data_IF_984290832780
#
_entry.id   IF_984290832780
#
_cell.length_a   1.000
_cell.length_b   1.000
_cell.length_c   1.000
_cell.angle_alpha   90.00
_cell.angle_beta   90.00
_cell.angle_gamma   90.00
#
_symmetry.space_group_name_H-M   'P 1'
#
loop_
_entity.id
_entity.type
_entity.pdbx_description
1 polymer ?
#
# COMPACT_ATOMS: atom_id res chain seq x y z
N UNK A 1 -4.63 15.63 36.10
CA UNK A 1 -3.62 15.88 35.06
C UNK A 1 -3.22 14.56 34.61
N UNK A 2 -4.20 13.72 33.74
CA UNK A 2 -4.13 12.24 33.33
C UNK A 2 -3.51 12.48 31.57
N UNK A 3 -2.03 12.01 32.15
CA UNK A 3 -1.29 12.17 30.96
C UNK A 3 -1.56 10.96 30.16
N UNK A 4 -2.29 11.42 28.50
CA UNK A 4 -1.90 10.33 27.53
C UNK A 4 -0.75 9.77 27.39
N UNK A 5 -0.34 8.94 27.48
CA UNK A 5 0.73 8.36 27.16
C UNK A 5 0.76 7.79 25.59
N UNK A 6 0.79 8.64 24.63
CA UNK A 6 0.14 8.89 23.27
C UNK A 6 0.96 6.99 23.02
N UNK A 7 0.70 6.02 22.73
CA UNK A 7 1.12 4.73 22.09
C UNK A 7 2.37 5.22 20.71
N UNK A 8 3.39 5.22 20.93
CA UNK A 8 3.74 5.65 18.94
C UNK A 8 3.22 3.55 18.32
N UNK A 9 2.26 4.19 17.59
CA UNK A 9 1.85 2.77 17.09
C UNK A 9 3.32 2.68 15.63
N UNK A 10 4.40 1.22 16.14
CA UNK A 10 5.24 0.84 15.05
C UNK A 10 4.81 0.46 14.31
N UNK A 11 4.77 0.16 12.72
CA UNK A 11 4.29 -0.22 11.89
C UNK A 11 5.59 -1.18 11.73
N UNK A 12 4.72 -2.61 11.02
CA UNK A 12 5.95 -3.50 11.22
C UNK A 12 5.61 -4.35 9.80
N UNK A 13 6.51 -4.71 8.95
CA UNK A 13 6.82 -5.29 7.72
C UNK A 13 6.77 -6.54 7.92
N UNK A 14 5.69 -8.00 7.87
CA UNK A 14 5.66 -9.11 7.80
C UNK A 14 6.04 -10.36 7.01
N UNK A 15 5.70 -9.43 5.39
CA UNK A 15 5.71 -10.19 4.34
C UNK A 15 6.31 -9.40 3.53
N UNK A 16 6.71 -9.85 2.10
CA UNK A 16 7.27 -9.42 0.69
C UNK A 16 7.65 -10.37 0.03
N UNK A 17 6.69 -10.35 -1.76
CA UNK A 17 7.55 -11.47 -2.35
C UNK A 17 7.89 -10.35 -3.70
N UNK A 18 8.55 -10.86 -5.18
CA UNK A 18 8.76 -10.44 -5.73
C UNK A 18 8.11 -11.32 -6.83
N UNK A 19 7.45 -10.44 -7.95
CA UNK A 19 7.02 -11.55 -9.16
C UNK A 19 7.00 -10.71 -10.52
N UNK A 20 7.17 -11.62 -11.39
CA UNK A 20 7.38 -10.89 -12.53
C UNK A 20 6.85 -11.73 -13.46
N UNK A 21 5.26 -10.90 -13.98
CA UNK A 21 4.48 -10.90 -15.36
C UNK A 21 5.26 -10.90 -16.05
N UNK A 22 4.16 -11.48 -17.32
CA UNK A 22 4.71 -11.40 -18.93
C UNK A 22 3.21 -10.19 -19.21
N UNK A 23 3.84 -9.32 -20.74
CA UNK A 23 2.76 -8.72 -20.99
C UNK A 23 1.20 -9.12 -20.62
N UNK A 24 1.01 -10.20 -20.91
CA UNK A 24 -0.42 -10.32 -20.87
C UNK A 24 -1.03 -10.95 -19.56
N UNK A 25 -0.35 -10.96 -18.47
CA UNK A 25 -0.39 -11.64 -17.20
C UNK A 25 -1.04 -11.01 -16.05
N UNK A 26 -1.62 -9.82 -16.27
CA UNK A 26 -2.30 -8.77 -15.53
C UNK A 26 -3.53 -9.37 -14.70
N UNK A 27 -4.34 -10.72 -14.92
CA UNK A 27 -5.47 -11.32 -14.52
C UNK A 27 -4.96 -12.38 -13.65
N UNK A 28 -3.06 -12.70 -14.01
CA UNK A 28 -2.42 -13.83 -13.18
C UNK A 28 -2.10 -13.03 -11.55
N UNK A 29 -1.49 -12.09 -12.08
CA UNK A 29 -0.97 -11.08 -11.03
C UNK A 29 -1.95 -10.50 -10.28
N UNK A 30 -3.54 -10.49 -10.42
CA UNK A 30 -4.25 -10.05 -9.66
C UNK A 30 -4.60 -11.00 -8.77
N UNK A 31 -4.92 -11.96 -9.62
CA UNK A 31 -5.22 -13.42 -8.47
C UNK A 31 -4.33 -13.73 -7.51
N UNK A 32 -2.80 -13.45 -8.24
CA UNK A 32 -1.24 -13.90 -7.15
C UNK A 32 -1.63 -13.23 -6.06
N UNK A 33 -2.03 -11.22 -5.99
CA UNK A 33 -2.26 -10.33 -5.20
C UNK A 33 -3.76 -11.07 -4.21
N UNK A 34 -4.57 -11.21 -4.90
CA UNK A 34 -6.01 -11.16 -3.90
C UNK A 34 -6.03 -12.71 -2.87
N UNK A 35 -5.12 -13.85 -3.26
CA UNK A 35 -4.82 -14.89 -2.57
C UNK A 35 -3.65 -14.68 -1.66
N UNK A 36 -2.78 -13.86 -1.56
CA UNK A 36 -1.88 -13.08 -1.05
C UNK A 36 -2.51 -12.75 0.34
N UNK A 37 -3.78 -11.50 -0.06
CA UNK A 37 -4.42 -10.62 0.94
C UNK A 37 -5.38 -11.40 1.69
N UNK A 38 -5.72 -12.49 1.09
CA UNK A 38 -6.63 -13.60 1.86
C UNK A 38 -6.18 -14.39 2.77
N UNK A 39 -5.01 -14.98 2.68
CA UNK A 39 -4.07 -15.81 3.51
C UNK A 39 -3.65 -15.01 4.58
N UNK A 40 -3.38 -13.37 4.47
CA UNK A 40 -2.98 -12.94 5.52
C UNK A 40 -3.89 -11.90 6.02
N UNK A 41 -5.36 -12.38 5.91
CA UNK A 41 -6.55 -11.42 6.39
C UNK A 41 -6.22 -9.93 6.13
N UNK A 42 -5.77 -9.50 4.60
CA UNK A 42 -5.10 -8.00 4.74
C UNK A 42 -6.41 -7.49 3.42
N UNK A 43 -6.34 -6.24 3.43
CA UNK A 43 -6.78 -5.24 2.68
C UNK A 43 -5.96 -5.33 1.69
N UNK A 44 -6.03 -5.05 0.02
CA UNK A 44 -5.67 -4.82 -1.11
C UNK A 44 -5.61 -2.97 -0.92
N UNK A 45 -3.70 -2.63 -1.24
CA UNK A 45 -3.84 -1.36 -1.98
C UNK A 45 -3.22 -1.15 -3.38
N UNK A 46 -3.66 -1.12 -4.60
CA UNK A 46 -3.04 -0.85 -5.95
C UNK A 46 -2.91 -0.02 -6.49
N UNK A 47 -1.93 0.20 -7.57
CA UNK A 47 -1.50 1.45 -7.91
C UNK A 47 -2.37 1.44 -9.21
N UNK A 48 -3.44 2.35 -9.35
CA UNK A 48 -3.91 2.33 -10.33
C UNK A 48 -3.77 2.83 -11.84
N UNK A 49 -2.54 3.53 -11.49
CA UNK A 49 -1.94 4.64 -13.02
C UNK A 49 -1.37 3.13 -13.97
N UNK A 50 -1.81 3.34 -15.14
CA UNK A 50 -1.72 2.57 -16.02
C UNK A 50 -1.78 1.13 -16.28
N UNK A 51 -1.20 0.16 -16.68
CA UNK A 51 -1.46 -1.53 -16.68
C UNK A 51 -2.53 -1.63 -15.13
N UNK A 52 -2.26 -1.01 -14.12
CA UNK A 52 -3.01 -1.82 -12.47
C UNK A 52 -4.20 -0.79 -12.77
N UNK A 53 -5.28 0.00 -13.73
CA UNK A 53 -6.37 0.58 -13.67
C UNK A 53 -7.52 -0.26 -13.61
N UNK A 54 -7.25 -1.33 -14.46
CA UNK A 54 -8.25 -2.28 -14.31
C UNK A 54 -7.82 -3.55 -13.24
N UNK A 55 -7.60 -3.73 -12.14
CA UNK A 55 -6.99 -4.35 -11.38
C UNK A 55 -8.39 -4.20 -10.11
N UNK A 56 -8.78 -2.92 -9.87
CA UNK A 56 -9.96 -3.44 -9.43
C UNK A 56 -11.10 -4.16 -9.27
N UNK A 57 -11.81 -3.89 -10.70
CA UNK A 57 -12.67 -4.87 -11.39
C UNK A 57 -12.75 -5.85 -11.63
N UNK A 58 -11.28 -6.98 -11.48
CA UNK A 58 -11.13 -8.53 -10.94
C UNK A 58 -10.87 -8.31 -9.61
N UNK A 59 -10.81 -7.64 -8.78
CA UNK A 59 -10.82 -8.18 -7.32
C UNK A 59 -12.80 -7.99 -7.10
N UNK A 60 -13.29 -6.96 -7.56
CA UNK A 60 -14.64 -7.51 -7.83
C UNK A 60 -15.25 -9.01 -8.03
N UNK A 61 -14.49 -8.90 -9.11
CA UNK A 61 -15.33 -9.89 -9.71
C UNK A 61 -14.69 -11.64 -8.72
N UNK A 62 -13.58 -11.64 -7.84
CA UNK A 62 -13.03 -13.08 -7.56
C UNK A 62 -14.36 -12.40 -6.36
N UNK A 63 -14.15 -11.50 -5.66
CA UNK A 63 -15.57 -11.26 -4.30
C UNK A 63 -16.45 -11.56 -4.79
N UNK A 64 -17.06 -12.09 -5.86
CA UNK A 64 -18.59 -12.05 -6.42
C UNK A 64 -18.96 -13.43 -6.31
N UNK A 65 -17.71 -13.71 -7.47
CA UNK A 65 -17.59 -15.41 -7.32
C UNK A 65 -17.83 -16.19 -6.21
N UNK A 66 -16.83 -15.73 -5.48
CA UNK A 66 -16.62 -16.90 -3.48
C UNK A 66 -17.58 -16.18 -3.23
N UNK A 67 -18.63 -15.49 -2.67
CA UNK A 67 -19.46 -15.04 -2.65
C UNK A 67 -20.83 -15.63 -3.08
N UNK A 68 -20.81 -16.48 -4.70
CA UNK A 68 -21.68 -17.25 -5.17
C UNK A 68 -21.60 -18.93 -4.63
N UNK A 69 -20.13 -19.06 -4.22
CA UNK A 69 -19.90 -20.27 -3.96
C UNK A 69 -20.32 -20.59 -2.52
N UNK A 70 -19.50 -19.06 -1.81
CA UNK A 70 -20.13 -19.25 -0.22
C UNK A 70 -20.49 -18.03 0.16
N UNK A 71 -22.07 -18.41 0.44
CA UNK A 71 -22.52 -16.80 0.95
C UNK A 71 -21.75 -16.25 2.45
N UNK A 72 -21.13 -17.21 3.16
CA UNK A 72 -19.98 -16.71 4.13
C UNK A 72 -18.20 -16.52 3.61
N UNK A 73 -18.26 -16.41 2.67
CA UNK A 73 -16.90 -15.94 2.05
C UNK A 73 -16.83 -14.82 2.77
N UNK A 74 -15.49 -14.97 3.38
CA UNK A 74 -14.60 -13.12 3.41
C UNK A 74 -14.46 -12.36 2.22
N UNK A 75 -14.97 -11.45 2.14
CA UNK A 75 -15.11 -10.31 1.51
C UNK A 75 -13.17 -9.39 1.81
N UNK A 76 -12.49 -9.35 0.10
CA UNK A 76 -11.23 -8.82 0.36
C UNK A 76 -11.27 -7.78 0.41
N UNK A 77 -11.55 -6.22 1.00
CA UNK A 77 -11.42 -4.83 0.76
C UNK A 77 -10.51 -4.70 -0.15
N UNK A 78 -10.10 -3.88 -1.22
CA UNK A 78 -9.34 -3.26 -2.31
C UNK A 78 -9.63 -1.76 -2.43
N UNK A 79 -8.73 -0.95 -2.27
CA UNK A 79 -8.76 1.03 -2.69
C UNK A 79 -7.45 1.25 -3.85
N UNK A 80 -7.91 2.06 -4.75
CA UNK A 80 -7.53 2.61 -5.60
C UNK A 80 -5.82 3.56 -5.14
N UNK A 81 -4.79 3.00 -5.39
CA UNK A 81 -3.65 4.21 -4.77
C UNK A 81 -3.15 4.98 -6.35
N UNK A 82 -3.65 6.20 -6.48
CA UNK A 82 -3.68 7.23 -7.48
C UNK A 82 -1.98 7.58 -7.15
N UNK A 83 -0.69 7.09 -7.97
CA UNK A 83 0.50 7.46 -7.83
C UNK A 83 0.90 8.89 -8.13
N UNK A 84 -0.01 9.49 -9.15
CA UNK A 84 -0.03 10.63 -9.94
C UNK A 84 -1.40 11.99 -8.96
N UNK A 85 -1.81 11.51 -8.29
CA UNK A 85 -2.86 12.46 -7.13
C UNK A 85 -2.09 13.80 -6.77
N UNK A 86 -2.23 14.50 -6.04
CA UNK A 86 -1.96 15.88 -5.63
C UNK A 86 -1.90 14.71 -4.35
N UNK A 87 -1.23 15.70 -3.29
CA UNK A 87 -0.71 15.32 -2.34
C UNK A 87 -1.87 14.96 -1.27
N UNK A 88 -1.70 14.51 -0.48
CA UNK A 88 -2.84 14.20 0.69
C UNK A 88 -2.12 15.24 1.89
N UNK A 89 -3.73 15.79 2.53
CA UNK A 89 -3.46 16.84 3.16
C UNK A 89 -2.76 18.16 2.77
N UNK A 90 -3.05 18.88 1.49
CA UNK A 90 -2.01 19.69 1.08
C UNK A 90 -1.39 20.85 1.96
N UNK A 91 -2.51 21.90 2.72
CA UNK A 91 -2.40 22.46 4.03
C UNK A 91 -1.95 21.96 4.82
N UNK A 92 -2.05 20.88 5.28
CA UNK A 92 -0.73 20.10 6.39
C UNK A 92 0.43 20.93 6.60
N UNK A 93 1.16 21.14 7.30
CA UNK A 93 2.45 21.18 7.12
C UNK A 93 3.27 19.63 8.01
N UNK A 94 4.51 19.74 6.98
CA UNK A 94 5.42 18.59 7.25
C UNK A 94 7.14 19.36 7.40
N UNK A 95 7.41 19.34 8.72
CA UNK A 95 8.55 20.17 8.97
C UNK A 95 8.29 22.07 8.95
N UNK A 96 7.22 22.10 8.77
CA UNK A 96 6.67 23.94 9.15
C UNK A 96 6.59 24.65 7.68
N UNK A 97 6.49 23.44 6.16
CA UNK A 97 6.40 24.00 5.38
C UNK A 97 4.69 23.20 4.42
N UNK A 98 3.76 23.52 3.94
CA UNK A 98 2.62 22.50 3.26
C UNK A 98 3.22 21.63 2.58
N UNK A 99 2.40 20.69 2.71
CA UNK A 99 2.55 19.22 2.10
C UNK A 99 2.37 19.38 0.57
N UNK A 100 1.91 20.75 0.17
CA UNK A 100 1.92 20.73 -1.69
C UNK A 100 2.89 21.36 -2.29
N UNK A 101 3.71 21.79 -0.75
CA UNK A 101 5.11 22.46 -1.25
C UNK A 101 6.61 21.91 -1.22
N UNK A 102 6.29 21.01 -0.07
CA UNK A 102 6.95 19.81 0.01
C UNK A 102 7.19 18.58 -1.04
N UNK A 103 5.86 18.07 -1.45
CA UNK A 103 5.55 16.91 -2.32
C UNK A 103 5.63 17.46 -3.84
N UNK A 104 5.95 16.61 -4.26
CA UNK A 104 5.52 16.59 -5.97
C UNK A 104 3.95 16.13 -6.05
N UNK A 105 4.07 14.68 -5.44
CA UNK A 105 2.14 14.23 -5.63
C UNK A 105 2.13 13.45 -4.62
N UNK A 106 1.32 12.37 -5.07
CA UNK A 106 1.22 11.40 -3.44
C UNK A 106 2.10 10.53 -3.74
N UNK A 107 2.52 9.67 -4.85
CA UNK A 107 3.77 9.08 -4.67
C UNK A 107 5.01 9.41 -3.76
N UNK A 108 5.31 10.82 -4.10
CA UNK A 108 6.51 11.08 -3.59
C UNK A 108 5.89 11.17 -1.79
N UNK A 109 5.24 11.50 -1.73
CA UNK A 109 4.59 12.21 -0.08
C UNK A 109 4.71 10.77 0.71
N UNK A 110 4.03 9.04 0.10
CA UNK A 110 4.33 8.40 0.90
C UNK A 110 5.36 7.28 0.71
N UNK A 111 6.18 7.56 -0.03
CA UNK A 111 7.65 7.26 0.10
C UNK A 111 8.41 7.65 0.96
N UNK A 112 8.51 9.14 0.71
CA UNK A 112 8.85 9.91 2.15
C UNK A 112 8.66 9.16 3.58
N UNK A 113 7.42 9.50 3.49
CA UNK A 113 6.98 9.06 5.43
C UNK A 113 7.03 7.67 5.77
N UNK A 114 7.16 6.43 4.46
CA UNK A 114 8.10 5.03 4.65
C UNK A 114 9.41 5.45 5.03
N UNK A 115 9.91 5.75 4.58
CA UNK A 115 11.80 6.19 4.65
C UNK A 115 11.74 6.99 5.65
N UNK A 116 10.92 8.06 6.17
CA UNK A 116 11.17 8.51 7.63
C UNK A 116 10.89 7.82 8.60
N UNK A 117 9.73 6.83 8.59
CA UNK A 117 9.47 5.79 9.19
C UNK A 117 10.15 4.40 10.18
N UNK A 118 11.59 4.48 8.17
CA UNK A 118 11.79 3.23 8.68
C UNK A 118 13.68 4.02 9.40
N UNK A 119 13.99 5.08 9.09
CA UNK A 119 15.33 5.76 9.54
C UNK A 119 15.35 6.18 11.11
N UNK A 120 13.73 6.83 11.61
CA UNK A 120 13.62 6.71 12.81
C UNK A 120 13.50 5.42 13.83
N UNK A 121 13.57 4.44 13.01
CA UNK A 121 13.93 3.19 13.61
C UNK A 121 15.20 2.58 13.23
N UNK A 122 15.70 2.78 14.80
CA UNK A 122 17.31 1.88 14.81
C UNK A 122 16.88 0.94 14.32
N UNK A 123 17.56 0.21 13.11
CA UNK A 123 17.12 -0.89 12.54
C UNK A 123 18.88 -1.93 12.94
N UNK A 124 18.55 -2.25 14.08
CA UNK A 124 19.37 -3.48 14.90
C UNK A 124 19.53 -4.62 14.20
N UNK A 125 20.00 -4.75 12.69
CA UNK A 125 21.21 -5.54 12.07
C UNK A 125 21.29 -5.15 10.73
N UNK A 126 22.45 -5.01 10.81
CA UNK A 126 23.67 -5.66 9.25
C UNK A 126 22.49 -5.75 7.98
N UNK A 127 22.00 -4.70 7.30
CA UNK A 127 21.75 -5.05 6.27
C UNK A 127 21.99 -3.38 4.85
N UNK A 128 22.89 -3.16 4.45
CA UNK A 128 23.02 -2.24 3.67
C UNK A 128 21.81 -2.02 2.45
N UNK A 129 21.17 -1.03 3.03
CA UNK A 129 19.83 -0.78 1.66
C UNK A 129 20.55 0.16 0.85
N UNK A 130 20.86 -0.40 -0.63
CA UNK A 130 21.70 0.33 -1.49
C UNK A 130 20.43 0.65 -2.52
N UNK A 131 20.27 2.00 -2.58
CA UNK A 131 19.45 2.62 -3.66
C UNK A 131 19.76 2.28 -4.84
N UNK A 132 19.22 2.11 -5.93
CA UNK A 132 19.22 2.66 -6.95
C UNK A 132 17.84 3.19 -7.90
N UNK A 133 18.54 3.79 -8.78
CA UNK A 133 16.87 4.82 -9.47
C UNK A 133 16.71 4.22 -10.70
#
# INVERSE_FOLDING_TARGET
>A
MSGDSGGQSRSVVFWADEWKAKEDELLKSCQRTYQAALEREADIVYDSIGVGASAGAKFSEINADRKSENAYARRVNYQRFNAGAGVHEPDDEYNGIPNKDFFANLKAQAWWLTVSEIRLTPLTTENSILWMS
#
